data_IF_605786170305
#
_entry.id   IF_605786170305
#
_cell.length_a   1.000
_cell.length_b   1.000
_cell.length_c   1.000
_cell.angle_alpha   90.00
_cell.angle_beta   90.00
_cell.angle_gamma   90.00
#
_symmetry.space_group_name_H-M   'P 1'
#
loop_
_entity.id
_entity.type
_entity.pdbx_description
1 polymer ?
#
# COMPACT_ATOMS: atom_id res chain seq x y z
N UNK A 1 -69.45 10.48 34.88
CA UNK A 1 -70.41 9.37 35.82
C UNK A 1 -69.62 7.74 35.57
N UNK A 2 -69.47 6.87 36.95
CA UNK A 2 -69.12 5.86 36.88
C UNK A 2 -68.59 5.07 35.85
N UNK A 3 -68.33 3.96 35.47
CA UNK A 3 -67.79 3.11 36.76
C UNK A 3 -66.55 2.10 36.19
N UNK A 4 -65.79 1.65 37.14
CA UNK A 4 -64.70 0.57 37.57
C UNK A 4 -65.62 -1.02 37.63
N UNK A 5 -65.33 -1.53 36.43
CA UNK A 5 -65.52 -3.84 37.00
C UNK A 5 -64.60 -4.18 35.96
N UNK A 6 -63.46 -5.36 35.73
CA UNK A 6 -63.50 -6.32 37.31
C UNK A 6 -62.48 -7.50 36.48
N UNK A 7 -61.88 -7.68 37.53
CA UNK A 7 -60.50 -8.25 37.33
C UNK A 7 -60.51 -9.47 36.65
N UNK A 8 -59.32 -9.99 36.10
CA UNK A 8 -58.35 -11.21 36.06
C UNK A 8 -59.29 -13.00 35.88
N UNK A 9 -58.83 -13.13 34.74
CA UNK A 9 -57.84 -14.73 34.78
C UNK A 9 -57.49 -15.59 33.77
N UNK A 10 -56.74 -15.63 33.76
CA UNK A 10 -56.37 -16.59 32.55
C UNK A 10 -54.90 -16.67 31.72
N UNK A 11 -53.79 -17.25 32.65
CA UNK A 11 -52.46 -18.19 32.02
C UNK A 11 -52.58 -18.58 30.61
N UNK A 12 -51.76 -18.06 29.83
CA UNK A 12 -51.19 -18.92 28.98
C UNK A 12 -50.01 -18.71 27.62
N UNK A 13 -48.90 -18.77 27.86
CA UNK A 13 -47.90 -18.49 26.80
C UNK A 13 -47.73 -17.73 26.01
N UNK A 14 -46.66 -17.20 26.69
CA UNK A 14 -45.18 -16.46 25.74
C UNK A 14 -44.57 -17.27 24.79
N UNK A 15 -45.20 -17.01 22.88
CA UNK A 15 -44.16 -18.07 22.13
C UNK A 15 -42.98 -16.75 21.73
N UNK A 16 -41.81 -17.39 22.03
CA UNK A 16 -40.23 -16.76 21.59
C UNK A 16 -40.24 -16.27 20.33
N UNK A 17 -40.64 -14.87 19.81
CA UNK A 17 -40.19 -14.89 18.58
C UNK A 17 -38.24 -14.75 18.34
N UNK A 18 -37.96 -15.89 17.92
CA UNK A 18 -36.55 -15.94 17.49
C UNK A 18 -36.08 -14.83 17.00
N UNK A 19 -34.95 -14.16 17.27
CA UNK A 19 -34.32 -12.76 16.95
C UNK A 19 -33.00 -13.24 16.24
N UNK A 20 -33.36 -13.37 14.97
CA UNK A 20 -32.53 -14.02 14.14
C UNK A 20 -31.62 -13.09 13.96
N UNK A 21 -30.24 -12.94 14.68
CA UNK A 21 -29.21 -11.88 14.72
C UNK A 21 -28.51 -12.73 13.12
N UNK A 22 -28.84 -11.76 12.25
CA UNK A 22 -27.49 -11.95 11.23
C UNK A 22 -25.99 -11.49 11.59
N UNK A 23 -25.49 -12.00 12.19
CA UNK A 23 -23.86 -11.54 11.86
C UNK A 23 -23.45 -11.76 10.67
N UNK A 24 -23.22 -10.24 10.17
CA UNK A 24 -22.12 -9.81 9.36
C UNK A 24 -21.01 -9.87 9.44
N UNK A 25 -20.12 -11.29 9.59
CA UNK A 25 -18.80 -11.19 9.67
C UNK A 25 -18.05 -10.41 8.43
N UNK A 26 -17.85 -9.31 8.73
CA UNK A 26 -17.06 -8.38 7.53
C UNK A 26 -15.21 -9.60 7.84
N UNK A 27 -14.89 -10.40 6.59
CA UNK A 27 -14.01 -10.90 6.73
C UNK A 27 -12.98 -9.58 6.21
N UNK A 28 -12.25 -9.30 7.07
CA UNK A 28 -11.03 -8.51 7.06
C UNK A 28 -10.16 -9.40 6.16
N UNK A 29 -10.24 -8.99 4.55
CA UNK A 29 -8.98 -9.59 4.62
C UNK A 29 -7.56 -9.40 4.89
N UNK A 30 -7.15 -10.21 5.72
CA UNK A 30 -5.46 -10.07 6.39
C UNK A 30 -5.17 -9.19 5.17
N UNK A 31 -4.79 -7.87 5.36
CA UNK A 31 -3.88 -7.40 4.41
C UNK A 31 -2.14 -7.81 4.61
N UNK A 32 -1.49 -8.68 3.53
CA UNK A 32 -0.15 -9.08 3.96
C UNK A 32 0.08 -7.41 4.58
N UNK A 33 0.99 -7.79 5.38
CA UNK A 33 1.87 -6.43 5.81
C UNK A 33 3.38 -6.10 4.96
N UNK A 34 3.67 -5.02 4.69
CA UNK A 34 5.02 -4.85 3.99
C UNK A 34 6.12 -5.64 4.60
N UNK A 35 7.44 -5.92 3.89
CA UNK A 35 8.73 -6.37 4.62
C UNK A 35 9.04 -5.15 5.38
N UNK A 36 9.45 -4.67 6.82
CA UNK A 36 9.99 -3.97 7.37
C UNK A 36 9.01 -2.94 7.58
N UNK A 37 9.45 -1.62 8.27
CA UNK A 37 8.54 -1.04 8.87
C UNK A 37 7.16 -0.24 7.70
N UNK A 38 5.89 0.01 7.92
CA UNK A 38 4.92 0.62 7.01
C UNK A 38 5.21 2.33 7.49
N UNK A 39 5.62 2.70 9.20
CA UNK A 39 5.86 4.26 8.64
C UNK A 39 7.23 4.17 9.58
N UNK A 40 8.04 5.29 9.18
CA UNK A 40 8.67 6.06 9.97
C UNK A 40 8.26 7.28 10.61
N UNK A 41 8.78 7.49 12.16
CA UNK A 41 8.36 8.87 12.31
C UNK A 41 7.17 9.49 11.85
N UNK A 42 5.89 8.48 11.71
CA UNK A 42 5.19 8.76 11.22
C UNK A 42 4.48 8.76 10.09
N UNK A 43 5.16 8.90 8.99
CA UNK A 43 5.35 8.63 7.85
C UNK A 43 5.23 7.18 6.97
N UNK A 44 4.07 7.48 6.15
CA UNK A 44 4.70 6.20 5.30
C UNK A 44 5.27 5.57 4.93
N UNK A 45 5.99 4.86 4.52
CA UNK A 45 7.38 4.38 3.65
C UNK A 45 7.00 3.33 2.33
N UNK A 46 7.87 4.15 1.61
CA UNK A 46 7.60 3.14 0.04
C UNK A 46 8.47 2.00 0.10
N UNK A 47 8.11 0.66 0.23
CA UNK A 47 8.96 -0.29 0.61
C UNK A 47 8.75 -1.40 -1.20
N UNK A 48 9.73 -1.75 -1.48
CA UNK A 48 10.40 -1.77 -2.52
C UNK A 48 10.75 -3.54 -2.02
N UNK A 49 10.26 -4.48 -2.32
CA UNK A 49 10.77 -6.00 -2.05
C UNK A 49 11.50 -6.06 -3.81
N UNK A 50 12.60 -6.66 -3.85
CA UNK A 50 13.22 -6.69 -5.28
C UNK A 50 13.50 -8.00 -5.28
N UNK A 51 14.08 -8.79 -6.52
CA UNK A 51 14.77 -10.18 -6.62
C UNK A 51 16.26 -10.04 -6.48
N UNK A 52 16.48 -10.35 -6.26
CA UNK A 52 18.13 -11.37 -5.40
C UNK A 52 19.07 -11.78 -6.98
N UNK A 53 20.04 -10.92 -7.47
CA UNK A 53 20.19 -9.46 -7.83
C UNK A 53 18.76 -9.18 -7.88
N UNK A 54 18.82 -7.81 -8.04
CA UNK A 54 17.82 -6.36 -8.72
C UNK A 54 17.40 -6.70 -10.26
N UNK A 55 16.65 -7.21 -11.14
CA UNK A 55 16.10 -7.40 -12.26
C UNK A 55 15.47 -6.29 -13.45
N UNK A 56 15.45 -6.34 -14.11
CA UNK A 56 15.03 -5.26 -14.76
C UNK A 56 13.90 -4.38 -14.02
N UNK A 57 13.33 -4.82 -14.27
CA UNK A 57 11.58 -4.43 -13.41
C UNK A 57 11.66 -4.40 -11.77
N UNK A 58 12.47 -5.14 -10.88
CA UNK A 58 13.12 -4.47 -9.37
C UNK A 58 13.36 -3.41 -10.07
N UNK A 59 14.69 -2.96 -11.11
CA UNK A 59 15.33 -1.73 -11.28
C UNK A 59 14.30 -0.35 -11.08
N UNK A 60 13.47 -0.72 -12.59
CA UNK A 60 13.11 0.28 -13.19
C UNK A 60 12.34 1.05 -11.11
N UNK A 61 11.85 0.47 -10.32
CA UNK A 61 10.84 0.53 -9.01
C UNK A 61 11.87 1.58 -8.34
N UNK A 62 13.38 0.89 -8.24
CA UNK A 62 13.85 1.42 -7.67
C UNK A 62 14.61 2.81 -8.16
N UNK A 63 14.60 2.86 -9.68
CA UNK A 63 14.91 4.45 -9.96
C UNK A 63 13.84 5.06 -10.22
N UNK A 64 12.68 4.82 -10.00
CA UNK A 64 11.41 5.84 -9.99
C UNK A 64 11.62 5.92 -7.99
N UNK A 65 12.00 5.09 -6.97
CA UNK A 65 11.75 5.50 -5.96
C UNK A 65 12.67 6.56 -5.54
N UNK A 66 13.63 6.65 -6.39
CA UNK A 66 15.00 7.48 -6.59
C UNK A 66 14.93 8.94 -6.77
N UNK A 67 13.92 9.39 -8.31
CA UNK A 67 13.62 10.43 -8.64
C UNK A 67 12.41 10.93 -7.45
N UNK A 68 11.63 10.53 -7.21
CA UNK A 68 10.79 10.34 -6.32
C UNK A 68 11.57 11.35 -4.75
N UNK A 69 12.71 10.67 -4.59
CA UNK A 69 12.98 11.02 -3.05
C UNK A 69 13.85 12.26 -3.54
N UNK A 70 13.94 12.86 -4.55
CA UNK A 70 14.83 13.97 -5.32
C UNK A 70 13.69 15.01 -5.28
N UNK A 71 12.15 14.94 -4.98
CA UNK A 71 11.09 15.86 -4.92
C UNK A 71 10.13 15.85 -3.77
N UNK A 72 10.63 14.52 -3.43
CA UNK A 72 9.83 14.24 -2.08
C UNK A 72 9.89 14.03 -0.75
N UNK A 73 9.81 13.93 0.40
CA UNK A 73 10.67 13.71 1.65
C UNK A 73 10.04 12.52 1.69
N UNK A 74 9.75 11.20 0.83
CA UNK A 74 9.57 9.98 1.15
C UNK A 74 10.24 8.87 2.13
N UNK A 75 10.47 8.01 2.77
CA UNK A 75 10.71 7.05 3.31
C UNK A 75 11.04 6.06 2.36
N UNK A 76 12.30 5.65 1.64
CA UNK A 76 12.63 4.55 0.52
C UNK A 76 12.49 3.47 1.50
N UNK A 77 12.65 2.25 1.23
CA UNK A 77 13.07 0.91 2.01
C UNK A 77 13.35 -0.06 0.59
N UNK A 78 14.36 -0.32 0.12
CA UNK A 78 15.02 -1.69 -0.45
C UNK A 78 15.03 -2.67 0.37
N UNK A 79 13.88 -4.26 0.13
CA UNK A 79 14.08 -5.10 1.13
C UNK A 79 14.27 -6.35 -0.07
N UNK A 80 15.57 -7.20 -0.06
CA UNK A 80 15.64 -8.26 -0.89
C UNK A 80 14.86 -9.46 -0.52
N UNK A 81 14.75 -10.39 -1.72
CA UNK A 81 13.37 -10.99 -1.42
C UNK A 81 13.75 -12.02 -0.48
N UNK A 82 15.04 -12.46 -0.91
CA UNK A 82 16.03 -13.04 0.58
C UNK A 82 15.60 -13.20 1.90
N UNK A 83 15.55 -11.96 1.98
CA UNK A 83 15.20 -10.94 3.35
C UNK A 83 14.20 -10.95 4.05
N UNK A 84 13.01 -10.89 3.49
CA UNK A 84 10.98 -10.82 3.02
C UNK A 84 10.86 -12.53 3.49
N UNK A 85 9.22 -12.46 4.23
CA UNK A 85 8.97 -13.30 4.31
C UNK A 85 8.88 -14.41 3.97
N UNK A 86 8.65 -16.00 3.48
CA UNK A 86 8.48 -16.83 2.67
C UNK A 86 7.26 -16.86 2.20
N UNK A 87 7.00 -16.85 0.81
CA UNK A 87 6.61 -16.59 -0.37
C UNK A 87 5.68 -14.79 -0.44
N UNK A 88 7.20 -14.02 -0.37
CA UNK A 88 6.82 -12.65 -0.44
C UNK A 88 6.92 -12.89 -2.27
N UNK A 89 6.09 -11.81 -3.16
CA UNK A 89 6.86 -12.63 -4.56
C UNK A 89 7.40 -10.80 -4.64
N UNK A 90 8.45 -11.22 -5.86
CA UNK A 90 9.24 -9.83 -6.40
C UNK A 90 9.49 -10.00 -7.53
N UNK A 91 9.14 -8.53 -8.14
CA UNK A 91 8.76 -7.34 -7.40
C UNK A 91 8.16 -6.96 -6.70
N UNK A 92 7.78 -6.26 -5.69
CA UNK A 92 6.35 -5.70 -5.37
C UNK A 92 6.88 -4.44 -4.46
N UNK A 93 5.53 -3.75 -4.60
CA UNK A 93 5.54 -2.03 -4.11
C UNK A 93 4.68 -1.48 -3.03
N UNK A 94 4.87 -1.28 -1.83
CA UNK A 94 4.22 -0.79 -0.54
C UNK A 94 4.23 0.66 -0.37
N UNK A 95 3.04 0.98 0.16
CA UNK A 95 3.15 2.26 0.20
C UNK A 95 2.63 2.07 1.83
N UNK A 96 3.31 2.59 2.87
CA UNK A 96 2.86 2.20 4.02
C UNK A 96 2.61 0.62 4.10
N UNK A 97 0.98 0.43 4.00
CA UNK A 97 0.63 -1.15 4.13
C UNK A 97 -0.20 -1.57 3.25
N UNK A 98 -0.49 -0.43 2.10
CA UNK A 98 -1.41 -0.86 0.68
C UNK A 98 0.05 -0.96 0.03
N UNK A 99 -0.31 -2.17 -0.46
CA UNK A 99 -0.07 -3.08 -2.23
C UNK A 99 -0.34 -2.27 -3.07
N UNK A 100 0.72 -1.46 -3.46
CA UNK A 100 0.57 -1.03 -4.83
C UNK A 100 0.60 -1.77 -5.88
N UNK A 101 1.47 -2.90 -6.41
CA UNK A 101 1.88 -3.67 -6.95
C UNK A 101 2.75 -5.01 -6.95
N UNK A 102 2.38 -5.64 -7.45
CA UNK A 102 2.96 -7.37 -7.26
C UNK A 102 3.07 -8.20 -8.27
N UNK A 103 4.48 -9.48 -8.50
CA UNK A 103 4.76 -9.62 -9.45
C UNK A 103 3.57 -10.56 -9.91
N UNK A 104 3.11 -10.94 -10.99
CA UNK A 104 1.26 -12.12 -11.33
C UNK A 104 0.59 -11.51 -10.53
N UNK A 105 0.44 -10.24 -10.27
CA UNK A 105 -0.58 -9.41 -9.60
C UNK A 105 -0.99 -7.83 -9.94
N UNK A 106 -0.90 -7.27 -9.22
CA UNK A 106 -1.19 -5.87 -9.66
C UNK A 106 -0.29 -5.07 -10.24
N UNK A 107 -0.17 -4.60 -11.66
CA UNK A 107 0.44 -3.86 -12.33
C UNK A 107 1.66 -5.30 -12.62
N UNK A 108 1.25 -6.30 -12.33
CA UNK A 108 2.99 -6.98 -12.49
C UNK A 108 3.51 -6.46 -11.90
N UNK A 109 3.93 -5.97 -10.67
CA UNK A 109 5.20 -5.46 -9.48
C UNK A 109 5.35 -4.37 -10.29
N UNK A 110 5.26 -3.74 -11.34
CA UNK A 110 5.89 -2.68 -11.60
C UNK A 110 4.74 -1.21 -11.71
N UNK A 111 5.61 -0.01 -11.10
CA UNK A 111 4.97 1.08 -10.91
C UNK A 111 5.73 2.26 -11.64
N UNK A 112 5.21 3.09 -12.04
CA UNK A 112 5.26 4.34 -12.76
C UNK A 112 5.87 5.80 -11.90
N UNK A 113 6.58 6.71 -12.41
CA UNK A 113 6.69 8.09 -11.47
C UNK A 113 5.88 8.32 -10.97
N UNK A 114 4.84 8.55 -11.97
CA UNK A 114 3.28 9.32 -12.14
C UNK A 114 2.21 8.69 -11.17
N UNK A 115 2.34 7.26 -11.17
CA UNK A 115 1.46 6.37 -10.43
C UNK A 115 1.66 7.29 -8.85
N UNK A 116 3.16 6.76 -8.68
CA UNK A 116 3.53 6.99 -7.08
C UNK A 116 3.66 8.41 -6.99
N UNK A 117 3.67 9.71 -7.67
CA UNK A 117 3.86 10.55 -7.17
C UNK A 117 2.03 11.34 -7.12
N UNK A 118 1.18 11.10 -7.69
CA UNK A 118 -0.27 11.40 -7.80
C UNK A 118 -0.85 10.55 -6.48
N UNK A 119 0.02 9.34 -5.83
CA UNK A 119 -0.26 8.57 -4.66
C UNK A 119 0.18 9.98 -3.51
N UNK A 120 1.67 10.24 -3.33
CA UNK A 120 2.12 11.08 -2.60
C UNK A 120 1.63 12.33 -2.50
N UNK A 121 0.71 12.70 -3.99
CA UNK A 121 0.62 14.06 -3.15
C UNK A 121 -0.84 14.00 -2.75
N UNK A 122 -1.79 13.16 -3.28
CA UNK A 122 -3.13 12.90 -2.95
C UNK A 122 -2.40 12.67 -0.69
N UNK A 123 -1.56 12.02 -0.58
CA UNK A 123 -1.53 11.69 0.65
C UNK A 123 -1.11 12.74 1.39
N UNK A 124 -0.54 14.06 0.69
CA UNK A 124 0.04 14.89 0.88
C UNK A 124 1.48 15.12 1.98
N UNK A 125 2.07 14.57 0.97
CA UNK A 125 3.58 14.01 1.62
C UNK A 125 4.48 15.35 0.92
N UNK A 126 4.82 15.91 2.43
CA UNK A 126 6.01 16.79 1.51
C UNK A 126 6.98 17.11 0.91
N UNK A 127 7.09 17.80 -0.15
CA UNK A 127 8.26 18.15 -1.43
C UNK A 127 9.24 18.51 -0.53
N UNK A 128 10.85 18.27 -1.28
CA UNK A 128 12.27 18.57 -0.68
C UNK A 128 11.97 19.63 -0.73
N UNK A 129 12.88 20.52 0.52
CA UNK A 129 12.85 22.19 -0.04
C UNK A 129 13.92 22.90 -0.95
N UNK A 130 14.79 21.86 -1.45
CA UNK A 130 15.63 22.07 -2.89
C UNK A 130 15.55 20.30 -3.42
N UNK A 131 15.32 20.74 -4.84
CA UNK A 131 14.95 19.65 -5.59
C UNK A 131 16.33 18.56 -5.55
N UNK A 132 16.55 17.48 -5.34
CA UNK A 132 17.41 16.61 -5.90
C UNK A 132 18.68 17.08 -7.05
N UNK A 133 19.83 15.98 -6.60
CA UNK A 133 20.27 15.85 -7.96
C UNK A 133 19.70 15.31 -9.59
N UNK A 134 19.06 14.26 -9.29
CA UNK A 134 18.49 13.72 -9.96
C UNK A 134 17.80 14.25 -10.96
N UNK A 135 17.18 14.86 -10.89
CA UNK A 135 16.14 16.20 -11.43
C UNK A 135 16.60 17.34 -11.72
N UNK A 136 18.18 17.80 -11.71
CA UNK A 136 18.55 19.20 -12.21
C UNK A 136 18.97 18.77 -13.57
N UNK A 137 18.34 20.06 -14.16
CA UNK A 137 18.79 20.63 -15.35
C UNK A 137 19.66 19.55 -16.56
N UNK A 138 20.77 19.43 -15.51
CA UNK A 138 22.35 19.01 -15.92
C UNK A 138 22.28 17.46 -15.74
N UNK A 139 22.18 17.20 -14.75
CA UNK A 139 21.68 15.65 -14.67
C UNK A 139 21.15 14.96 -15.27
N UNK A 140 20.04 15.24 -15.22
CA UNK A 140 18.67 14.64 -15.15
C UNK A 140 18.76 13.99 -17.08
N UNK A 141 19.24 14.50 -18.22
CA UNK A 141 19.01 14.24 -19.42
C UNK A 141 20.67 13.20 -19.16
N UNK A 142 21.34 13.03 -18.63
CA UNK A 142 22.48 11.97 -18.26
C UNK A 142 21.76 10.74 -17.59
N UNK A 143 20.94 10.57 -16.51
CA UNK A 143 20.40 9.70 -15.88
C UNK A 143 19.26 8.95 -16.72
N UNK A 144 18.46 10.16 -17.31
CA UNK A 144 17.53 9.15 -18.48
C UNK A 144 18.03 8.32 -19.06
N UNK A 145 19.50 9.08 -19.65
CA UNK A 145 20.01 7.81 -20.80
C UNK A 145 20.59 6.90 -20.25
N UNK A 146 21.06 6.68 -18.97
CA UNK A 146 21.42 5.52 -17.81
C UNK A 146 20.11 4.95 -17.88
N UNK A 147 18.93 5.37 -17.77
CA UNK A 147 17.71 4.54 -17.28
C UNK A 147 17.27 3.67 -18.78
N UNK A 148 17.61 4.34 -19.60
CA UNK A 148 17.26 3.62 -21.57
C UNK A 148 17.99 2.87 -21.18
N UNK A 149 19.68 2.85 -21.04
CA UNK A 149 20.68 1.66 -21.71
C UNK A 149 20.37 0.76 -20.33
N UNK A 150 20.16 0.60 -19.47
CA UNK A 150 19.69 -0.56 -18.85
C UNK A 150 18.02 -1.11 -19.03
N UNK A 151 17.42 -0.74 -19.67
CA UNK A 151 16.17 -0.73 -20.18
C UNK A 151 16.19 -2.20 -21.51
N UNK A 152 17.62 -2.37 -22.23
CA UNK A 152 17.71 -2.56 -23.38
C UNK A 152 18.64 -3.90 -22.88
N UNK A 153 19.10 -3.43 -22.04
CA UNK A 153 20.06 -5.02 -21.79
C UNK A 153 18.99 -6.45 -21.27
N UNK A 154 18.94 -7.29 -22.26
CA UNK A 154 18.21 -8.43 -21.84
C UNK A 154 18.38 -9.57 -20.94
#
# INVERSE_FOLDING_TARGET
>A
MLGLAARLHGFSKVPAAILCAVSVLAGEALAADPPGPALINGQKVLTLVSRDPPALRCNNNIQVAAELSNIYKVPVIVVPVSFAKPGTKAPSVWYGKDLIAEDGGEKNGIVSFTEIADILEVEGVPKQDQTGRLIDADVKPVFDELKRLIKEVK
#
